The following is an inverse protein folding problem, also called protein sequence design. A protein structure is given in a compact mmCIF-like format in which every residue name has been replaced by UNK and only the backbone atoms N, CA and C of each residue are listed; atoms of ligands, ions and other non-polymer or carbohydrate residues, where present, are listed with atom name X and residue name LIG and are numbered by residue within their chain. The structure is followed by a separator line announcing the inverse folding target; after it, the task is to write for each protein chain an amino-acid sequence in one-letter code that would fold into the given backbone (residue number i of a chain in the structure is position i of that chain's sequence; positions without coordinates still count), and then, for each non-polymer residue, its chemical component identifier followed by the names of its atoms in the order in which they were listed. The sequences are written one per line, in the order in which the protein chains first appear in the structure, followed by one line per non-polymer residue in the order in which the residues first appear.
data_IF_714428423715
#
_entry.id   IF_714428423715
#
_cell.length_a   1.000
_cell.length_b   1.000
_cell.length_c   1.000
_cell.angle_alpha   90.00
_cell.angle_beta   90.00
_cell.angle_gamma   90.00
#
_symmetry.space_group_name_H-M   'P 1'
#
loop_
_entity.id
_entity.type
_entity.pdbx_description
1 polymer ?
#
# COMPACT_ATOMS: atom_id res chain seq x y z
N UNK A 1 30.33 -18.50 17.34
CA UNK A 1 29.55 -18.25 17.69
C UNK A 1 28.98 -17.48 18.08
N UNK A 2 28.94 -16.17 19.04
CA UNK A 2 28.46 -15.01 19.03
C UNK A 2 27.85 -14.27 17.78
N UNK A 3 28.94 -14.32 17.06
CA UNK A 3 28.74 -13.48 15.57
C UNK A 3 27.42 -14.13 14.97
N UNK A 4 27.06 -15.73 15.04
CA UNK A 4 25.94 -16.13 14.39
C UNK A 4 25.10 -15.73 14.95
N UNK A 5 24.80 -16.04 16.30
CA UNK A 5 23.54 -15.05 17.07
C UNK A 5 22.81 -14.08 16.90
N UNK A 6 24.34 -13.27 16.85
CA UNK A 6 23.94 -11.46 16.45
C UNK A 6 23.22 -11.39 14.87
N UNK A 7 24.21 -12.23 13.87
CA UNK A 7 23.41 -12.32 12.41
C UNK A 7 22.10 -12.54 12.74
N UNK A 8 21.51 -13.43 13.24
CA UNK A 8 20.37 -14.00 13.13
C UNK A 8 19.26 -13.04 13.65
N UNK A 9 19.68 -12.56 14.93
CA UNK A 9 18.87 -11.03 15.51
C UNK A 9 18.73 -10.19 14.73
N UNK A 10 19.63 -9.76 13.79
CA UNK A 10 19.65 -8.64 12.97
C UNK A 10 18.91 -9.09 12.13
N UNK A 11 19.41 -10.61 11.58
CA UNK A 11 18.57 -10.92 9.95
C UNK A 11 16.78 -10.82 10.43
N UNK A 12 16.48 -10.76 11.68
CA UNK A 12 15.34 -11.18 11.94
C UNK A 12 14.74 -9.74 11.94
N UNK A 13 15.13 -8.93 12.34
CA UNK A 13 14.76 -7.61 12.46
C UNK A 13 14.36 -7.06 11.02
N UNK A 14 15.58 -7.01 10.66
CA UNK A 14 15.51 -6.78 8.86
C UNK A 14 14.75 -6.84 8.15
N UNK A 15 14.39 -8.56 8.32
CA UNK A 15 13.07 -8.96 7.87
C UNK A 15 11.81 -8.16 7.97
N UNK A 16 11.79 -8.33 9.15
CA UNK A 16 10.54 -7.85 10.29
C UNK A 16 10.08 -6.18 9.45
N UNK A 17 11.18 -5.64 9.46
CA UNK A 17 10.99 -4.16 8.83
C UNK A 17 10.70 -3.87 7.08
N UNK A 18 11.58 -5.28 6.80
CA UNK A 18 11.19 -4.80 5.17
C UNK A 18 9.64 -5.07 5.03
N UNK A 19 9.81 -6.40 5.47
CA UNK A 19 8.01 -6.55 5.38
C UNK A 19 6.94 -5.33 5.64
N UNK A 20 6.89 -4.72 6.76
CA UNK A 20 6.55 -3.45 7.05
C UNK A 20 6.40 -2.49 5.82
N UNK A 21 7.87 -2.22 5.42
CA UNK A 21 8.31 -1.32 4.61
C UNK A 21 7.79 -1.30 2.99
N UNK A 22 7.68 -2.90 2.68
CA UNK A 22 7.27 -3.42 1.56
C UNK A 22 5.43 -2.98 1.37
N UNK A 23 4.90 -3.67 2.46
CA UNK A 23 3.38 -3.68 2.79
C UNK A 23 3.02 -2.41 2.68
N UNK A 24 3.34 -1.39 3.40
CA UNK A 24 3.17 -0.12 2.99
C UNK A 24 3.46 0.83 1.70
N UNK A 25 4.86 0.16 1.07
CA UNK A 25 4.82 0.92 -0.36
C UNK A 25 3.85 0.20 -1.30
N UNK A 26 3.51 -0.94 -0.84
CA UNK A 26 2.02 -1.29 -1.60
C UNK A 26 1.19 -0.66 -1.67
N UNK A 27 0.62 -0.39 -0.69
CA UNK A 27 -0.59 0.39 0.01
C UNK A 27 -0.46 1.70 -0.69
N UNK A 28 1.00 2.16 -0.63
CA UNK A 28 1.08 4.16 -1.31
C UNK A 28 0.83 3.92 -2.81
N UNK A 29 1.29 2.84 -3.22
CA UNK A 29 1.26 2.34 -4.58
C UNK A 29 -0.28 2.51 -4.81
N UNK A 30 -1.13 1.13 -4.44
CA UNK A 30 -2.18 1.59 -4.27
C UNK A 30 -2.98 2.87 -4.56
N UNK A 31 -3.08 3.75 -3.48
CA UNK A 31 -3.35 5.21 -3.37
C UNK A 31 -2.92 6.35 -4.72
N UNK A 32 -1.58 6.04 -5.12
CA UNK A 32 -1.33 6.68 -6.05
C UNK A 32 -2.19 5.99 -7.33
N UNK A 33 -2.45 5.00 -7.77
CA UNK A 33 -3.11 4.18 -8.67
C UNK A 33 -4.56 4.74 -8.60
N UNK A 34 -5.17 5.23 -7.07
CA UNK A 34 -6.63 5.49 -7.20
C UNK A 34 -6.77 6.67 -7.53
N UNK A 35 -5.54 7.60 -7.28
CA UNK A 35 -5.63 8.88 -7.59
C UNK A 35 -6.01 8.94 -9.02
N UNK A 36 -5.03 8.00 -9.83
CA UNK A 36 -5.23 8.52 -11.11
C UNK A 36 -6.61 8.39 -11.42
N UNK A 37 -7.63 7.09 -11.00
CA UNK A 37 -9.01 6.68 -11.17
C UNK A 37 -9.86 6.85 -10.17
N UNK A 38 -9.87 7.96 -9.64
CA UNK A 38 -10.42 8.63 -8.50
C UNK A 38 -12.43 8.79 -8.66
N UNK A 39 -12.87 9.01 -9.79
CA UNK A 39 -13.83 9.72 -10.07
C UNK A 39 -14.27 8.58 -10.16
N UNK A 40 -13.66 7.30 -11.24
CA UNK A 40 -14.27 5.98 -11.57
C UNK A 40 -14.48 4.98 -10.14
N UNK A 41 -13.48 5.07 -9.15
CA UNK A 41 -13.67 4.57 -7.81
C UNK A 41 -14.83 5.13 -6.94
N UNK A 42 -15.07 6.58 -7.06
CA UNK A 42 -16.17 6.95 -6.41
C UNK A 42 -16.90 6.56 -6.64
N UNK A 43 -17.49 6.27 -8.32
CA UNK A 43 -18.99 5.93 -9.08
C UNK A 43 -18.78 3.90 -8.69
N UNK A 44 -17.71 3.69 -8.40
CA UNK A 44 -17.85 2.18 -7.60
C UNK A 44 -18.43 2.40 -7.10
N UNK A 45 -17.72 2.67 -6.17
CA UNK A 45 -18.29 2.85 -3.87
C UNK A 45 -19.94 3.04 -4.31
N UNK A 46 -20.26 4.64 -4.85
CA UNK A 46 -21.92 4.59 -4.47
C UNK A 46 -22.21 3.64 -5.61
N UNK A 47 -22.22 2.99 -6.08
CA UNK A 47 -23.05 1.80 -6.86
C UNK A 47 -22.51 0.76 -6.08
N UNK A 48 -21.93 0.51 -5.16
CA UNK A 48 -22.22 -1.06 -4.44
C UNK A 48 -23.03 -0.83 -3.22
N UNK A 49 -23.93 -2.22 -3.47
CA UNK A 49 -24.76 -2.07 -2.16
C UNK A 49 -24.29 -2.46 -1.27
N UNK A 50 -22.98 -2.95 -0.64
CA UNK A 50 -21.87 -3.29 0.22
C UNK A 50 -20.08 -3.05 0.22
N UNK A 51 -19.63 -3.25 1.28
CA UNK A 51 -18.60 -3.19 1.16
C UNK A 51 -18.00 -4.55 0.39
N UNK A 52 -18.13 -5.43 0.57
CA UNK A 52 -17.81 -6.83 0.43
C UNK A 52 -17.86 -6.70 -1.83
N UNK A 53 -19.08 -5.72 -1.73
CA UNK A 53 -19.10 -5.91 -3.44
C UNK A 53 -17.81 -4.53 -4.16
N UNK A 54 -18.03 -3.47 -3.46
CA UNK A 54 -17.44 -2.63 -3.41
C UNK A 54 -15.68 -3.22 -3.83
N UNK A 55 -15.11 -3.80 -2.48
CA UNK A 55 -14.40 -4.88 -3.09
C UNK A 55 -13.70 -5.62 -4.16
N UNK A 56 -14.80 -6.34 -4.46
CA UNK A 56 -14.73 -7.63 -5.33
C UNK A 56 -14.08 -6.67 -6.73
N UNK A 57 -15.46 -5.51 -6.85
CA UNK A 57 -14.99 -4.04 -7.88
C UNK A 57 -13.90 -3.77 -8.06
N UNK A 58 -13.41 -3.46 -6.93
CA UNK A 58 -11.66 -2.76 -7.14
C UNK A 58 -10.87 -3.64 -7.61
N UNK A 59 -10.58 -5.10 -7.19
CA UNK A 59 -10.18 -6.21 -7.00
C UNK A 59 -10.32 -6.57 -8.86
N UNK A 60 -11.33 -6.11 -9.48
CA UNK A 60 -11.58 -6.58 -10.87
C UNK A 60 -11.21 -5.77 -11.56
N UNK A 61 -11.25 -5.75 -13.17
CA UNK A 61 -10.77 -5.70 -14.16
C UNK A 61 -11.83 -4.20 -14.19
N UNK A 62 -11.47 -2.59 -15.10
CA UNK A 62 -10.14 -2.60 -15.07
C UNK A 62 -8.96 -2.24 -13.95
N UNK A 63 -9.65 -2.16 -12.54
CA UNK A 63 -9.03 -1.63 -11.63
C UNK A 63 -7.76 -2.70 -11.32
N UNK A 64 -7.69 -3.78 -10.93
CA UNK A 64 -7.26 -4.90 -10.63
C UNK A 64 -6.15 -4.92 -9.97
N UNK A 65 -6.86 -3.94 -8.29
CA UNK A 65 -6.37 -4.20 -7.05
C UNK A 65 -6.28 -4.90 -6.19
N UNK A 66 -5.02 -4.69 -5.77
CA UNK A 66 -4.66 -6.45 -4.65
C UNK A 66 -5.82 -6.32 -3.78
N UNK A 67 -5.84 -7.29 -2.73
CA UNK A 67 -7.07 -6.96 -1.21
C UNK A 67 -6.25 -5.76 -0.34
N UNK A 68 -5.21 -6.37 -0.49
CA UNK A 68 -4.34 -5.25 0.55
C UNK A 68 -4.72 -3.60 -0.13
N UNK A 69 -4.63 -3.16 -1.05
CA UNK A 69 -5.18 -2.05 -1.70
C UNK A 69 -6.21 -2.14 -1.64
N UNK A 70 -7.10 -3.08 -1.75
CA UNK A 70 -8.55 -2.61 -2.12
C UNK A 70 -9.12 -2.30 -0.87
N UNK A 71 -8.77 -3.20 0.62
CA UNK A 71 -9.07 -2.71 1.70
C UNK A 71 -8.74 -1.47 2.57
N UNK A 72 -7.28 -0.80 1.64
CA UNK A 72 -6.94 0.21 2.27
C UNK A 72 -7.55 1.16 1.71
N UNK A 73 -8.05 1.37 0.59
CA UNK A 73 -9.15 2.20 -0.56
C UNK A 73 -10.33 2.54 0.48
N UNK A 74 -10.77 0.95 0.65
CA UNK A 74 -12.51 0.75 1.42
C UNK A 74 -11.96 1.29 2.74
N UNK A 75 -11.26 1.14 3.49
CA UNK A 75 -10.78 1.69 4.91
C UNK A 75 -10.81 3.58 5.46
N UNK A 76 -10.64 3.75 3.99
CA UNK A 76 -10.66 5.47 3.58
C UNK A 76 -11.64 6.20 3.79
N UNK A 77 -12.02 6.86 4.14
CA UNK A 77 -13.36 7.83 3.76
C UNK A 77 -13.09 8.41 2.53
N UNK A 78 -14.47 8.81 1.64
CA UNK A 78 -14.47 9.33 0.54
C UNK A 78 -13.49 10.19 0.74
N UNK A 79 -13.86 11.40 2.09
CA UNK A 79 -13.16 12.63 1.86
C UNK A 79 -12.13 12.82 1.99
N UNK A 80 -11.20 11.64 2.82
CA UNK A 80 -10.19 11.32 2.48
C UNK A 80 -9.25 11.01 1.28
N UNK A 81 -9.79 10.20 0.47
CA UNK A 81 -9.38 9.62 -0.43
C UNK A 81 -9.41 10.85 -1.71
N UNK A 82 -10.67 12.02 -1.39
CA UNK A 82 -10.48 13.38 -2.42
C UNK A 82 -9.58 14.07 -2.19
N UNK A 83 -8.60 14.15 -0.87
CA UNK A 83 -7.63 14.99 -0.11
C UNK A 83 -5.99 14.62 -0.60
N UNK A 84 -6.14 12.66 -1.15
CA UNK A 84 -4.68 12.60 -0.97
C UNK A 84 -3.89 13.22 -2.23
N UNK A 85 -2.81 13.96 -1.94
CA UNK A 85 -1.75 14.57 -2.15
C UNK A 85 -1.05 13.71 -3.09
N UNK A 86 -0.93 13.60 -4.58
CA UNK A 86 0.22 12.48 -5.32
C UNK A 86 1.55 13.06 -5.03
N UNK A 87 1.80 14.00 -5.14
CA UNK A 87 3.43 14.79 -4.53
C UNK A 87 3.73 13.98 -3.17
N UNK A 88 3.07 13.94 -2.09
CA UNK A 88 3.47 13.51 -1.03
C UNK A 88 3.34 12.31 -0.92
N UNK A 89 2.58 11.18 -1.96
CA UNK A 89 2.40 10.02 -2.01
C UNK A 89 3.93 9.37 -2.48
N UNK A 90 4.13 10.54 -3.64
CA UNK A 90 4.82 9.83 -4.47
C UNK A 90 6.46 10.33 -3.70
N UNK A 91 6.60 11.35 -2.71
CA UNK A 91 7.45 11.38 -2.17
C UNK A 91 7.63 9.97 -0.84
N UNK A 92 6.38 10.02 -0.23
CA UNK A 92 6.49 8.65 0.59
C UNK A 92 7.18 7.26 0.04
N UNK A 93 6.80 6.47 -1.27
CA UNK A 93 6.64 5.69 -1.78
C UNK A 93 8.63 5.60 -2.25
N UNK A 94 8.93 7.28 -2.32
CA UNK A 94 10.60 7.18 -3.03
C UNK A 94 11.38 6.81 -1.27
N UNK A 95 10.60 7.44 -0.41
CA UNK A 95 11.28 7.38 1.02
C UNK A 95 11.24 5.44 1.45
N UNK A 96 9.87 5.02 1.22
CA UNK A 96 10.33 4.21 1.71
C UNK A 96 11.01 2.69 0.57
N UNK A 97 11.25 3.34 -0.94
CA UNK A 97 11.88 2.20 -2.23
C UNK A 97 13.64 2.58 -1.32
N UNK A 98 14.21 3.63 -1.10
CA UNK A 98 15.24 3.94 -0.37
C UNK A 98 15.34 3.50 0.84
N UNK A 99 14.41 3.09 1.63
CA UNK A 99 14.62 2.43 2.95
C UNK A 99 14.43 0.70 2.61
N UNK A 100 13.46 0.38 1.94
CA UNK A 100 13.61 -0.71 1.22
C UNK A 100 15.25 -1.65 0.82
N UNK A 101 16.09 -0.48 0.26
CA UNK A 101 17.01 -0.71 -0.61
C UNK A 101 18.31 -1.17 0.54
N UNK A 102 18.06 0.11 1.73
CA UNK A 102 18.78 0.35 2.78
C UNK A 102 19.02 -1.12 3.05
N UNK A 103 17.73 -1.70 3.56
CA UNK A 103 17.30 -2.47 4.55
C UNK A 103 17.83 -3.81 3.81
N UNK A 104 17.84 -4.41 2.40
CA UNK A 104 18.36 -4.89 1.60
C UNK A 104 19.89 -5.47 1.24
N UNK A 105 20.23 -4.09 1.82
CA UNK A 105 22.19 -4.31 1.82
C UNK A 105 22.87 -4.40 3.38
N UNK A 106 21.91 -4.35 3.63
CA UNK A 106 22.39 -5.19 5.38
C UNK A 106 22.89 -6.24 5.13
#
# INVERSE_FOLDING_TARGET
MLFRSQVEVITRRTVYRLRVAREREHKVEGRIKALNVIDEIIALIRASDDVAAAREGLMSVPFEFSEIQAQDILEMQLRQLTRLSRIDLERELGELQERIIELQSI
#
